data_IF_132822226285
#
_entry.id   IF_132822226285
#
_cell.length_a   1.000
_cell.length_b   1.000
_cell.length_c   1.000
_cell.angle_alpha   90.00
_cell.angle_beta   90.00
_cell.angle_gamma   90.00
#
_symmetry.space_group_name_H-M   'P 1'
#
loop_
_entity.id
_entity.type
_entity.pdbx_description
1 polymer ?
#
# COMPACT_ATOMS: atom_id res chain seq x y z
N UNK A 1 2.80 -4.00 -8.61
CA UNK A 1 3.50 -3.19 -8.10
C UNK A 1 2.36 -2.28 -7.18
N UNK A 2 1.83 -1.57 -6.11
CA UNK A 2 1.62 -0.22 -5.73
C UNK A 2 2.01 0.38 -5.15
N UNK A 3 2.39 1.70 -6.21
CA UNK A 3 2.90 2.94 -5.74
C UNK A 3 1.54 3.98 -5.84
N UNK A 4 0.84 4.01 -4.65
CA UNK A 4 -0.35 5.26 -4.57
C UNK A 4 0.46 6.37 -5.31
N UNK A 5 1.56 7.11 -5.06
CA UNK A 5 1.91 7.99 -5.57
C UNK A 5 1.75 8.82 -7.01
N UNK A 6 2.27 7.41 -7.53
CA UNK A 6 2.22 7.53 -9.15
C UNK A 6 0.70 7.34 -10.18
N UNK A 7 -0.08 7.12 -9.35
CA UNK A 7 -1.67 7.57 -9.60
C UNK A 7 -1.68 8.78 -10.23
N UNK A 8 -1.26 9.05 -11.27
CA UNK A 8 -1.09 10.57 -11.31
C UNK A 8 -2.44 11.73 -11.19
N UNK A 9 -3.04 10.59 -11.63
CA UNK A 9 -4.90 10.86 -11.74
C UNK A 9 -5.75 10.68 -10.98
N UNK A 10 -5.26 9.84 -9.34
CA UNK A 10 -5.96 8.74 -8.99
C UNK A 10 -7.19 7.52 -9.45
N UNK A 11 -8.20 7.28 -8.75
CA UNK A 11 -8.48 6.81 -8.75
C UNK A 11 -10.18 6.98 -9.32
N UNK A 12 -11.17 6.44 -9.53
CA UNK A 12 -12.50 7.18 -9.38
C UNK A 12 -13.07 6.83 -7.50
N UNK A 13 -13.42 8.27 -7.80
CA UNK A 13 -14.05 8.83 -6.87
C UNK A 13 -12.75 9.46 -6.06
N UNK A 14 -11.71 9.07 -6.09
CA UNK A 14 -10.33 9.47 -5.33
C UNK A 14 -9.43 10.52 -6.18
N UNK A 15 -9.55 11.62 -6.29
CA UNK A 15 -8.49 12.42 -7.46
C UNK A 15 -6.99 12.84 -6.95
N UNK A 16 -6.98 12.61 -5.17
CA UNK A 16 -5.66 13.02 -4.98
C UNK A 16 -5.22 11.67 -4.42
N UNK A 17 -4.11 10.92 -5.10
CA UNK A 17 -3.45 9.69 -4.66
C UNK A 17 -2.83 9.87 -3.51
N UNK A 18 -1.92 10.52 -2.93
CA UNK A 18 -1.38 10.71 -1.79
C UNK A 18 -2.34 10.96 -0.48
N UNK A 19 -3.70 11.21 -0.79
CA UNK A 19 -4.74 11.61 0.53
C UNK A 19 -5.84 10.55 0.53
N UNK A 20 -5.58 9.80 -0.78
CA UNK A 20 -6.18 8.45 -0.52
C UNK A 20 -5.58 7.03 -0.98
N UNK A 21 -4.55 6.83 -0.22
CA UNK A 21 -3.16 5.86 -0.63
C UNK A 21 -3.91 4.47 -0.11
N UNK A 22 -4.96 4.59 1.12
CA UNK A 22 -5.80 2.90 1.54
C UNK A 22 -6.56 3.13 0.71
N UNK A 23 -7.67 3.76 -0.06
CA UNK A 23 -8.43 3.23 -1.19
C UNK A 23 -7.88 2.92 -2.35
N UNK A 24 -6.94 3.65 -2.53
CA UNK A 24 -5.64 2.95 -4.04
C UNK A 24 -5.51 1.63 -3.92
N UNK A 25 -4.83 1.06 -2.75
CA UNK A 25 -4.34 -0.38 -2.51
C UNK A 25 -5.58 -0.46 -2.10
N UNK A 26 -6.82 -0.42 -1.28
CA UNK A 26 -8.18 -1.84 -1.36
C UNK A 26 -8.72 -1.99 -2.75
N UNK A 27 -9.04 -0.77 -3.18
CA UNK A 27 -10.33 -0.95 -4.68
C UNK A 27 -9.26 -1.44 -5.52
N UNK A 28 -7.79 -1.11 -5.58
CA UNK A 28 -7.37 -1.79 -6.60
C UNK A 28 -7.00 -3.37 -6.64
N UNK A 29 -6.56 -4.21 -5.47
CA UNK A 29 -6.47 -5.06 -4.86
C UNK A 29 -7.97 -5.67 -4.96
N UNK A 30 -9.26 -5.32 -4.98
CA UNK A 30 -10.76 -5.85 -5.01
C UNK A 30 -10.71 -5.63 -6.53
N UNK A 31 -10.25 -4.97 -7.26
CA UNK A 31 -10.47 -4.92 -8.63
C UNK A 31 -9.67 -6.62 -9.01
N UNK A 32 -8.73 -6.07 -8.62
CA UNK A 32 -7.51 -7.48 -9.48
C UNK A 32 -8.00 -8.96 -8.93
N UNK A 33 -8.83 -8.90 -7.65
CA UNK A 33 -9.47 -10.27 -7.31
C UNK A 33 -10.94 -10.37 -8.23
N UNK A 34 -11.68 -9.37 -8.46
CA UNK A 34 -12.47 -9.54 -9.29
C UNK A 34 -12.17 -10.12 -10.68
N UNK A 35 -10.98 -9.31 -11.51
CA UNK A 35 -10.75 -9.68 -12.55
C UNK A 35 -10.16 -11.21 -13.08
N UNK A 36 -10.08 -11.78 -11.74
CA UNK A 36 -8.94 -12.84 -11.88
C UNK A 36 -9.31 -14.05 -11.32
N UNK A 37 -10.65 -13.65 -10.33
CA UNK A 37 -11.10 -14.71 -9.68
C UNK A 37 -10.07 -15.27 -8.52
N UNK A 38 -8.69 -15.17 -8.36
CA UNK A 38 -7.83 -15.72 -7.42
C UNK A 38 -8.42 -15.36 -5.91
N UNK A 39 -8.31 -16.61 -5.31
CA UNK A 39 -8.54 -15.97 -3.44
C UNK A 39 -7.61 -15.10 -3.23
N UNK A 40 -8.12 -13.72 -2.57
CA UNK A 40 -7.41 -12.62 -2.44
C UNK A 40 -6.20 -13.41 -0.78
N UNK A 41 -6.16 -14.11 -0.88
CA UNK A 41 -5.30 -14.83 0.29
C UNK A 41 -4.14 -15.45 -0.27
N UNK A 42 -3.99 -15.51 -1.55
CA UNK A 42 -2.95 -15.56 -2.48
C UNK A 42 -2.06 -13.90 -3.21
N UNK A 43 -2.90 -13.15 -2.77
CA UNK A 43 -2.52 -11.65 -3.50
C UNK A 43 -1.53 -11.22 -1.85
N UNK A 44 -0.44 -10.70 -2.91
CA UNK A 44 1.31 -10.31 -2.17
C UNK A 44 1.26 -9.00 -2.71
N UNK A 45 0.59 -7.86 -2.01
CA UNK A 45 1.37 -6.41 -3.08
C UNK A 45 2.32 -5.91 -2.85
N UNK A 46 3.26 -5.37 -3.34
CA UNK A 46 4.20 -4.45 -2.90
C UNK A 46 3.78 -3.14 -3.12
N UNK A 47 4.09 -2.57 -2.14
CA UNK A 47 3.63 -1.30 -1.27
C UNK A 47 4.78 -0.01 -1.35
N UNK A 48 4.65 1.05 -1.54
CA UNK A 48 5.43 1.84 -1.76
C UNK A 48 6.13 2.26 -0.17
N UNK A 49 7.67 2.66 0.04
CA UNK A 49 8.03 2.58 1.28
C UNK A 49 9.27 4.35 0.64
N UNK A 50 8.69 4.65 -0.76
CA UNK A 50 9.86 5.72 -0.81
C UNK A 50 8.73 7.42 -0.82
N UNK A 51 9.60 8.57 -1.29
CA UNK A 51 8.95 9.95 -1.96
C UNK A 51 9.01 9.77 -3.28
N UNK A 52 7.97 9.58 -4.08
CA UNK A 52 7.63 10.03 -5.20
C UNK A 52 8.76 10.63 -5.68
N UNK A 53 9.66 10.05 -6.84
CA UNK A 53 10.51 10.29 -7.94
C UNK A 53 9.92 11.49 -9.48
N UNK A 54 8.81 11.50 -8.72
CA UNK A 54 8.36 12.67 -9.69
C UNK A 54 7.78 13.52 -9.46
N UNK A 55 8.45 14.72 -9.69
CA UNK A 55 7.65 16.29 -9.37
C UNK A 55 6.50 16.57 -8.05
N UNK A 56 6.62 15.97 -6.42
CA UNK A 56 6.35 16.64 -5.09
C UNK A 56 7.27 16.08 -4.54
N UNK A 57 6.83 17.40 -3.63
CA UNK A 57 7.96 17.26 -2.11
C UNK A 57 6.94 16.51 -0.52
N UNK A 58 5.41 16.22 -1.42
CA UNK A 58 4.73 15.66 -0.53
C UNK A 58 5.15 14.80 0.19
N UNK A 59 5.19 14.63 2.11
CA UNK A 59 5.37 13.79 2.70
C UNK A 59 5.15 12.58 2.72
N UNK A 60 5.69 11.37 1.85
CA UNK A 60 5.79 10.47 1.91
C UNK A 60 6.10 9.44 3.47
N UNK A 61 5.74 9.33 4.02
CA UNK A 61 6.18 8.61 5.60
C UNK A 61 5.48 7.66 6.24
N UNK A 62 5.96 7.33 7.38
CA UNK A 62 5.20 5.93 8.34
C UNK A 62 3.83 5.97 8.16
N UNK A 63 3.26 6.57 8.81
CA UNK A 63 1.79 7.28 8.53
C UNK A 63 1.07 6.58 7.44
N UNK A 64 1.38 7.14 5.89
CA UNK A 64 1.01 6.53 4.84
C UNK A 64 1.47 4.98 4.48
N UNK A 65 2.18 5.00 5.09
CA UNK A 65 3.00 3.40 5.20
C UNK A 65 1.82 2.67 5.82
N UNK A 66 1.63 2.68 7.03
CA UNK A 66 0.70 2.31 7.51
C UNK A 66 -0.80 2.00 6.87
N UNK A 67 -1.23 2.80 6.26
CA UNK A 67 -2.64 3.03 5.34
C UNK A 67 -2.74 1.95 4.43
N UNK A 68 -1.21 1.44 3.94
CA UNK A 68 -1.21 0.23 2.79
C UNK A 68 -1.50 -0.51 3.28
N UNK A 69 -0.68 -0.85 4.71
CA UNK A 69 -0.96 -2.11 5.20
C UNK A 69 -2.12 -2.26 5.63
N UNK A 70 -2.95 -1.57 6.21
CA UNK A 70 -4.07 -1.39 6.31
C UNK A 70 -4.90 -2.00 5.47
N UNK A 71 -5.08 -1.68 4.39
CA UNK A 71 -5.99 -1.59 3.05
C UNK A 71 -5.50 -2.87 2.82
N UNK A 72 -4.23 -3.48 2.61
CA UNK A 72 -3.81 -5.08 2.12
C UNK A 72 -4.54 -6.11 3.02
N UNK A 73 -4.43 -5.77 4.32
CA UNK A 73 -5.10 -6.17 5.47
C UNK A 73 -6.53 -6.52 5.48
N UNK A 74 -7.19 -5.22 5.02
CA UNK A 74 -9.00 -5.43 4.98
C UNK A 74 -8.84 -5.80 4.18
N UNK A 75 -8.44 -6.05 2.84
CA UNK A 75 -8.52 -6.59 1.74
C UNK A 75 -8.50 -8.25 1.85
N UNK A 76 -7.73 -8.78 2.78
CA UNK A 76 -7.76 -10.41 2.91
C UNK A 76 -6.47 -10.70 2.20
N UNK A 77 -5.60 -9.88 2.20
CA UNK A 77 -4.06 -10.15 1.33
C UNK A 77 -3.34 -11.59 2.46
N UNK A 78 -2.89 -12.06 2.06
CA UNK A 78 -2.09 -13.23 2.98
C UNK A 78 -0.85 -12.51 3.63
N UNK A 79 -0.32 -11.00 3.18
CA UNK A 79 0.77 -10.43 3.21
C UNK A 79 1.47 -9.19 2.52
N UNK A 80 2.37 -8.61 2.82
CA UNK A 80 2.41 -7.68 1.63
C UNK A 80 4.17 -7.53 1.95
N UNK A 81 4.81 -6.74 0.67
CA UNK A 81 6.44 -6.30 0.82
C UNK A 81 6.45 -5.19 0.56
N UNK A 82 7.22 -4.10 1.35
CA UNK A 82 7.51 -2.99 0.83
C UNK A 82 8.66 -2.83 0.07
N UNK A 83 8.64 -2.08 -0.93
CA UNK A 83 9.80 -1.36 -1.91
C UNK A 83 10.56 -0.78 -1.83
N UNK A 84 11.43 -0.08 -1.47
CA UNK A 84 11.87 1.19 -1.92
C UNK A 84 13.11 1.05 -2.65
N UNK A 85 13.53 2.28 -4.06
CA UNK A 85 14.54 1.59 -4.64
C UNK A 85 15.85 1.71 -4.22
N UNK A 86 15.69 2.83 -3.43
CA UNK A 86 17.47 2.94 -2.42
C UNK A 86 17.59 2.20 -1.06
N UNK A 87 16.69 1.07 -0.84
CA UNK A 87 16.86 0.49 0.21
C UNK A 87 16.61 0.83 1.46
N UNK A 88 16.14 1.80 1.77
CA UNK A 88 15.96 2.68 3.17
C UNK A 88 14.38 2.48 3.73
N UNK A 89 14.35 1.91 4.55
CA UNK A 89 13.38 1.69 5.19
C UNK A 89 13.16 2.20 6.65
N UNK A 90 12.20 3.02 6.84
CA UNK A 90 12.25 3.62 8.47
C UNK A 90 11.93 2.17 9.91
N UNK A 91 12.98 2.45 10.53
CA UNK A 91 13.02 1.58 11.58
C UNK A 91 12.30 1.41 12.32
N UNK A 92 11.40 2.45 13.15
CA UNK A 92 10.62 2.60 13.93
C UNK A 92 9.11 2.15 13.44
N UNK A 93 9.08 1.98 12.26
CA UNK A 93 7.55 1.68 11.55
C UNK A 93 8.44 0.25 11.62
N UNK A 94 8.78 -0.68 11.64
CA UNK A 94 9.34 -2.00 11.35
C UNK A 94 8.76 -2.99 13.47
N UNK A 95 9.34 -2.25 14.34
CA UNK A 95 9.00 -1.84 15.50
C UNK A 95 7.73 -1.81 15.95
N UNK A 96 7.11 -1.25 15.75
CA UNK A 96 5.55 -0.99 15.64
C UNK A 96 4.36 -2.04 15.43
N UNK A 97 4.56 -3.66 14.72
CA UNK A 97 4.07 -4.08 14.15
C UNK A 97 2.95 -5.06 15.66
N UNK A 98 2.10 -5.18 15.44
CA UNK A 98 1.83 -5.77 16.86
C UNK A 98 2.00 -7.39 16.20
N UNK A 99 2.79 -8.14 17.26
CA UNK A 99 2.98 -9.92 17.40
C UNK A 99 2.04 -10.32 16.69
N UNK A 100 1.86 -11.09 15.82
CA UNK A 100 0.85 -11.87 15.14
C UNK A 100 -0.01 -12.71 15.86
N UNK A 101 -0.78 -12.05 16.95
CA UNK A 101 -1.71 -12.94 17.52
C UNK A 101 -2.99 -13.96 16.50
N UNK A 102 -2.42 -15.21 16.53
CA UNK A 102 -2.68 -16.38 16.08
C UNK A 102 -3.69 -17.07 17.29
N UNK A 103 -4.51 -16.83 17.21
CA UNK A 103 -5.33 -18.11 17.93
C UNK A 103 -6.04 -18.85 16.91
#
# INVERSE_FOLDING_TARGET
>A
MLYPSGFHFGIPGHRDPVANVYDIVYKTLERGAARTGVDRRRFRPWLQAFRDYAFDRRSFGPSLMREQIRAATDFGSGGWLFWNPRNIYPLDFIAASPANSRK
#
